data_IF_579986699245
#
_entry.id   IF_579986699245
#
_cell.length_a   1.000
_cell.length_b   1.000
_cell.length_c   1.000
_cell.angle_alpha   90.00
_cell.angle_beta   90.00
_cell.angle_gamma   90.00
#
_symmetry.space_group_name_H-M   'P 1'
#
loop_
_entity.id
_entity.type
_entity.pdbx_description
1 polymer ?
#
# COMPACT_ATOMS: atom_id res chain seq x y z
N UNK A 1 -26.61 -5.29 1.18
CA UNK A 1 -25.38 -5.17 2.47
C UNK A 1 -24.65 -6.41 1.81
N UNK A 2 -23.44 -5.60 1.45
CA UNK A 2 -22.39 -6.97 1.23
C UNK A 2 -21.91 -7.45 2.64
N UNK A 3 -21.74 -8.78 2.99
CA UNK A 3 -20.78 -8.82 3.92
C UNK A 3 -19.41 -8.35 3.99
N UNK A 4 -18.88 -7.41 4.52
CA UNK A 4 -17.60 -7.22 5.06
C UNK A 4 -16.65 -8.47 5.15
N UNK A 5 -17.32 -9.31 5.67
CA UNK A 5 -16.26 -10.82 6.32
C UNK A 5 -16.05 -11.68 5.59
N UNK A 6 -16.31 -11.53 3.97
CA UNK A 6 -16.15 -12.56 2.89
C UNK A 6 -15.11 -11.81 2.01
N UNK A 7 -14.67 -10.27 2.28
CA UNK A 7 -13.78 -9.89 0.88
C UNK A 7 -12.48 -9.15 2.71
N UNK A 8 -12.00 -9.26 3.24
CA UNK A 8 -11.34 -8.87 3.92
C UNK A 8 -9.62 -9.15 3.59
N UNK A 9 -8.63 -8.13 3.41
CA UNK A 9 -7.48 -8.47 3.32
C UNK A 9 -7.14 -9.15 4.13
N UNK A 10 -6.07 -10.35 3.90
CA UNK A 10 -5.29 -11.69 4.57
C UNK A 10 -3.55 -11.52 4.40
N UNK A 11 -2.98 -10.38 5.00
CA UNK A 11 -1.60 -10.58 5.53
C UNK A 11 -0.82 -11.42 6.50
N UNK A 12 -0.01 -12.24 5.92
CA UNK A 12 0.56 -13.16 6.95
C UNK A 12 -0.65 -14.00 7.94
N UNK A 13 -2.26 -14.24 7.24
CA UNK A 13 -2.88 -14.97 7.99
C UNK A 13 -3.50 -13.67 9.45
N UNK A 14 -3.31 -12.31 8.88
CA UNK A 14 -4.21 -11.77 9.83
C UNK A 14 -5.12 -11.15 9.39
N UNK A 15 -6.05 -10.48 9.08
CA UNK A 15 -7.65 -9.41 8.95
C UNK A 15 -7.12 -8.65 8.53
N UNK A 16 -7.72 -8.01 8.00
CA UNK A 16 -8.09 -6.27 7.80
C UNK A 16 -8.76 -6.00 7.87
N UNK A 17 -9.90 -5.18 7.99
CA UNK A 17 -11.81 -4.62 7.44
C UNK A 17 -10.88 -3.82 6.25
N UNK A 18 -9.64 -3.58 5.50
CA UNK A 18 -9.33 -1.72 5.21
C UNK A 18 -8.37 -2.08 4.10
N UNK A 19 -8.67 -1.94 3.37
CA UNK A 19 -7.24 -2.03 2.01
C UNK A 19 -6.62 -0.62 1.72
N UNK A 20 -6.60 0.10 2.69
CA UNK A 20 -6.08 1.29 2.29
C UNK A 20 -4.50 0.83 3.30
N UNK A 21 -3.44 1.51 3.45
CA UNK A 21 -2.43 1.76 4.15
C UNK A 21 -2.07 3.03 3.85
N UNK A 22 -1.45 3.59 5.41
CA UNK A 22 -1.18 5.04 5.50
C UNK A 22 0.41 5.63 6.14
N UNK A 23 0.86 6.50 5.62
CA UNK A 23 2.27 6.95 5.95
C UNK A 23 1.94 7.58 7.09
N UNK A 24 2.41 7.95 7.90
CA UNK A 24 2.53 9.11 8.84
C UNK A 24 3.36 10.09 8.86
N UNK A 25 4.34 10.65 7.56
CA UNK A 25 5.23 11.34 8.05
C UNK A 25 5.05 12.78 6.63
N UNK A 26 5.15 14.19 7.56
CA UNK A 26 5.29 15.29 6.29
C UNK A 26 3.66 15.92 6.83
N UNK A 27 2.85 15.37 7.54
CA UNK A 27 1.30 15.87 7.90
C UNK A 27 1.79 17.34 8.20
N UNK A 28 1.07 18.68 8.21
CA UNK A 28 1.66 19.81 8.70
C UNK A 28 1.39 19.44 10.30
N UNK A 29 0.51 18.97 11.07
CA UNK A 29 0.12 18.79 12.65
C UNK A 29 -0.30 17.27 12.93
N UNK A 30 0.55 16.73 14.25
CA UNK A 30 -0.28 15.63 14.67
C UNK A 30 -1.69 15.46 14.21
N UNK A 31 -2.50 16.84 15.00
CA UNK A 31 -3.85 16.66 14.72
C UNK A 31 -4.64 16.43 13.33
N UNK A 32 -3.82 17.11 12.47
CA UNK A 32 -4.42 16.70 10.77
C UNK A 32 -4.28 15.56 10.52
N UNK A 33 -2.96 14.43 11.16
CA UNK A 33 -2.84 13.35 10.35
C UNK A 33 -3.49 12.63 12.10
N UNK A 34 -3.47 12.52 13.09
CA UNK A 34 -4.89 11.95 13.81
C UNK A 34 -5.95 12.03 12.71
N UNK A 35 -6.76 12.70 12.28
CA UNK A 35 -7.94 13.41 11.87
C UNK A 35 -7.69 12.34 10.63
N UNK A 36 -6.65 12.26 9.61
CA UNK A 36 -6.52 11.99 8.28
C UNK A 36 -6.79 10.42 8.46
N UNK A 37 -6.00 9.82 9.43
CA UNK A 37 -5.88 8.26 10.10
C UNK A 37 -7.35 7.50 10.77
N UNK A 38 -8.50 8.94 11.25
CA UNK A 38 -9.61 8.26 11.44
C UNK A 38 -10.47 8.58 10.39
N UNK A 39 -10.72 9.05 9.65
CA UNK A 39 -11.62 9.31 8.07
C UNK A 39 -11.31 8.32 7.42
N UNK A 40 -9.71 8.17 7.51
CA UNK A 40 -9.60 7.20 6.46
C UNK A 40 -9.50 5.23 7.00
N UNK A 41 -9.60 5.27 8.35
CA UNK A 41 -9.62 3.79 8.99
C UNK A 41 -8.64 3.40 8.13
N UNK A 42 -7.26 3.16 8.01
CA UNK A 42 -6.60 2.68 7.53
C UNK A 42 -5.86 0.76 8.09
N UNK A 43 -5.67 0.08 7.29
CA UNK A 43 -5.55 -1.06 8.07
C UNK A 43 -4.15 -1.06 8.30
N UNK A 44 -3.25 -0.65 8.41
CA UNK A 44 -2.01 0.01 8.97
C UNK A 44 -1.42 0.88 8.86
N UNK A 45 -0.31 2.02 9.73
CA UNK A 45 0.00 3.08 9.52
C UNK A 45 1.63 2.51 9.16
N UNK A 46 2.26 3.34 8.01
CA UNK A 46 3.85 2.96 8.31
C UNK A 46 4.30 4.10 9.25
N UNK A 47 5.62 4.13 9.98
CA UNK A 47 6.44 4.83 10.68
C UNK A 47 7.77 4.60 10.16
N UNK A 48 8.64 5.30 10.43
CA UNK A 48 10.29 5.36 9.69
C UNK A 48 10.67 6.05 11.57
N UNK A 49 11.67 5.07 11.72
CA UNK A 49 12.65 5.07 13.07
C UNK A 49 13.74 6.01 13.17
N UNK A 50 14.11 6.27 11.78
CA UNK A 50 15.57 7.20 11.37
C UNK A 50 15.09 9.08 11.24
N UNK A 51 13.05 9.30 11.16
CA UNK A 51 13.22 10.16 11.21
C UNK A 51 13.01 10.88 12.66
N UNK A 52 12.81 9.58 13.56
CA UNK A 52 12.36 10.04 15.43
C UNK A 52 13.83 10.49 15.85
N UNK A 53 14.88 10.45 15.30
CA UNK A 53 16.04 10.51 16.14
C UNK A 53 16.72 11.73 16.19
N UNK A 54 16.06 12.76 15.13
CA UNK A 54 16.59 14.27 15.06
C UNK A 54 15.67 14.96 16.31
N UNK A 55 14.54 14.37 16.87
CA UNK A 55 13.72 15.60 17.72
C UNK A 55 13.76 15.43 19.36
N UNK A 56 13.41 16.30 19.54
CA UNK A 56 13.93 16.18 21.22
C UNK A 56 13.03 15.00 21.77
N UNK A 57 13.48 14.77 23.41
CA UNK A 57 12.91 13.77 23.89
C UNK A 57 11.41 14.01 24.47
N UNK A 58 10.59 15.17 24.19
CA UNK A 58 9.30 15.38 24.35
C UNK A 58 8.78 15.61 23.25
N UNK A 59 8.82 15.25 22.09
CA UNK A 59 8.54 15.33 20.57
C UNK A 59 8.65 14.15 20.14
N UNK A 60 9.56 13.07 20.83
CA UNK A 60 9.60 11.70 20.71
C UNK A 60 8.09 10.84 21.60
N UNK A 61 8.03 11.28 23.00
CA UNK A 61 6.85 10.52 23.83
C UNK A 61 5.82 11.14 23.28
N UNK A 62 5.65 12.90 22.97
CA UNK A 62 4.13 12.79 21.98
C UNK A 62 3.87 12.47 20.64
N UNK A 63 4.79 11.94 19.93
CA UNK A 63 4.38 10.93 18.65
C UNK A 63 4.03 9.40 19.23
N UNK A 64 4.39 8.74 20.11
CA UNK A 64 4.39 7.65 20.56
C UNK A 64 3.00 7.51 21.20
N UNK A 65 2.43 8.86 21.79
CA UNK A 65 1.15 8.33 22.28
C UNK A 65 0.23 8.77 21.43
N UNK A 66 0.47 9.36 20.42
CA UNK A 66 -0.39 10.02 19.61
C UNK A 66 -0.40 8.35 18.77
N UNK A 67 0.56 7.63 18.20
CA UNK A 67 0.48 6.13 17.47
C UNK A 67 -0.17 5.35 18.68
N UNK A 68 -0.27 5.29 20.00
CA UNK A 68 -1.20 4.11 20.82
C UNK A 68 -2.54 4.82 20.68
N UNK A 69 -3.18 6.33 20.47
CA UNK A 69 -4.31 6.59 20.73
C UNK A 69 -4.99 5.78 19.40
N UNK A 70 -4.27 6.36 18.24
CA UNK A 70 -4.86 5.71 16.72
C UNK A 70 -5.48 4.87 17.18
N UNK A 71 -4.73 3.68 17.35
CA UNK A 71 -5.27 2.17 17.50
C UNK A 71 -4.94 1.60 16.52
N UNK A 72 -4.29 2.22 15.62
CA UNK A 72 -3.85 1.14 14.34
C UNK A 72 -2.64 0.62 13.94
N UNK A 73 -2.54 -0.90 13.66
CA UNK A 73 -1.48 -1.35 13.79
C UNK A 73 -0.30 -0.71 12.95
N UNK A 74 1.08 -0.48 13.39
CA UNK A 74 1.69 0.28 12.94
C UNK A 74 2.83 -0.92 12.23
N UNK A 75 2.68 -1.06 10.74
CA UNK A 75 4.12 -1.24 9.85
C UNK A 75 5.58 -0.64 10.19
N UNK A 76 6.52 -0.45 10.63
CA UNK A 76 7.72 0.15 10.78
C UNK A 76 8.39 0.09 9.50
N UNK A 77 8.99 1.11 8.95
CA UNK A 77 9.75 0.82 7.66
C UNK A 77 10.86 0.95 7.71
N UNK A 78 12.34 0.52 6.77
CA UNK A 78 13.39 0.80 7.06
C UNK A 78 13.79 1.71 5.81
N UNK A 79 13.09 2.77 5.85
CA UNK A 79 13.45 3.97 4.40
C UNK A 79 14.76 4.60 4.87
N UNK A 80 15.33 4.79 3.78
CA UNK A 80 16.66 5.54 4.05
C UNK A 80 17.67 4.66 3.99
N UNK A 81 17.61 3.09 4.23
CA UNK A 81 18.52 2.50 4.45
C UNK A 81 19.20 2.16 2.71
N UNK A 82 20.36 1.74 2.75
CA UNK A 82 21.30 2.20 1.47
C UNK A 82 22.16 0.45 1.83
N UNK A 83 22.33 -0.16 2.94
CA UNK A 83 23.05 -1.80 2.87
C UNK A 83 21.94 -2.79 3.92
N UNK A 84 22.11 -4.07 3.15
CA UNK A 84 21.56 -4.82 4.43
C UNK A 84 21.62 -4.85 5.41
N UNK A 85 22.98 -4.99 6.07
CA UNK A 85 23.39 -4.39 7.78
C UNK A 85 22.06 -3.15 7.77
N UNK A 86 22.37 -2.39 7.72
CA UNK A 86 21.34 -0.69 8.21
C UNK A 86 19.92 -1.50 8.16
N UNK A 87 19.47 -2.47 7.29
CA UNK A 87 17.94 -2.58 6.81
C UNK A 87 17.69 -3.46 8.27
N UNK A 88 18.84 -4.30 8.58
CA UNK A 88 18.81 -5.90 9.46
C UNK A 88 18.45 -4.96 10.86
N UNK A 89 19.47 -3.91 11.28
CA UNK A 89 19.91 -3.39 12.59
C UNK A 89 18.62 -2.86 12.58
N UNK A 90 17.95 -1.69 11.35
CA UNK A 90 16.86 -0.66 11.94
C UNK A 90 15.80 -1.62 12.21
N UNK A 91 15.63 -2.87 11.20
CA UNK A 91 14.36 -3.86 11.60
C UNK A 91 14.10 -4.38 13.02
N UNK A 92 15.45 -4.80 13.50
CA UNK A 92 15.38 -5.46 14.80
C UNK A 92 15.23 -4.42 16.20
N UNK A 93 15.49 -3.04 15.39
CA UNK A 93 15.18 -1.46 16.63
C UNK A 93 13.68 -1.87 16.60
N UNK A 94 13.77 -1.68 15.30
CA UNK A 94 11.95 -1.51 15.25
C UNK A 94 10.51 -2.37 15.86
N UNK A 95 11.17 -3.54 16.10
CA UNK A 95 10.87 -4.74 16.63
C UNK A 95 10.68 -4.48 17.84
N UNK A 96 11.57 -4.23 18.48
CA UNK A 96 11.59 -3.80 20.08
C UNK A 96 11.13 -2.82 20.25
N UNK A 97 10.94 -1.76 19.50
CA UNK A 97 9.91 -0.06 20.10
C UNK A 97 8.56 -0.17 19.82
N UNK A 98 8.25 -0.88 18.35
CA UNK A 98 6.89 -0.80 17.80
C UNK A 98 6.22 -2.28 18.48
N UNK A 99 6.85 -3.52 19.19
CA UNK A 99 6.60 -4.58 19.75
C UNK A 99 5.54 -5.29 18.46
N UNK A 100 6.16 -5.16 17.63
CA UNK A 100 6.03 -6.18 16.17
C UNK A 100 6.76 -6.84 15.25
N UNK A 101 6.23 -7.61 14.86
CA UNK A 101 7.23 -8.42 14.00
C UNK A 101 6.99 -8.17 11.98
N UNK A 102 6.02 -7.13 11.95
CA UNK A 102 5.70 -6.38 10.64
C UNK A 102 7.10 -5.50 10.36
N UNK A 103 6.98 -5.42 9.24
CA UNK A 103 8.07 -4.74 8.42
C UNK A 103 8.26 -4.37 7.07
N UNK A 104 7.65 -2.73 6.44
CA UNK A 104 7.92 -2.76 5.36
C UNK A 104 9.56 -2.59 4.94
N UNK A 105 9.83 -3.61 4.24
CA UNK A 105 11.71 -3.87 3.91
C UNK A 105 11.66 -2.57 2.52
N UNK A 106 12.40 -1.64 2.98
CA UNK A 106 12.78 -0.73 1.95
C UNK A 106 14.45 -0.68 2.24
N UNK A 107 15.04 -1.02 0.88
CA UNK A 107 17.13 -0.75 0.31
C UNK A 107 16.81 -0.07 -0.83
N UNK A 108 17.22 1.11 -0.44
CA UNK A 108 17.61 1.59 -1.58
C UNK A 108 18.81 1.69 -2.18
N UNK A 109 18.68 1.68 -3.59
CA UNK A 109 19.89 1.62 -4.51
C UNK A 109 19.67 2.95 -5.40
N UNK A 110 18.82 3.69 -5.31
CA UNK A 110 19.40 5.04 -6.16
C UNK A 110 18.72 6.10 -5.34
N UNK A 111 19.33 6.99 -4.75
CA UNK A 111 19.04 7.88 -4.29
C UNK A 111 17.85 9.18 -4.84
N UNK A 112 18.02 9.21 -6.26
CA UNK A 112 17.57 10.52 -6.90
C UNK A 112 16.10 9.81 -7.21
N UNK A 113 15.98 8.30 -7.37
CA UNK A 113 14.88 7.46 -7.90
C UNK A 113 13.75 6.92 -6.68
N UNK A 114 14.67 6.97 -5.71
CA UNK A 114 14.17 6.05 -4.48
C UNK A 114 13.96 4.65 -5.13
N UNK A 115 14.08 4.27 -6.35
CA UNK A 115 14.18 3.15 -6.97
C UNK A 115 14.89 1.75 -6.01
N UNK A 116 14.72 0.54 -5.15
CA UNK A 116 14.75 -0.25 -4.75
C UNK A 116 16.42 -0.98 -5.36
N UNK A 117 17.26 -1.30 -4.20
CA UNK A 117 18.53 -2.61 -4.51
C UNK A 117 17.86 -3.45 -5.30
N UNK A 118 17.06 -4.00 -6.06
CA UNK A 118 16.72 -5.38 -6.74
C UNK A 118 17.62 -6.19 -6.65
N UNK A 119 19.08 -6.09 -6.56
CA UNK A 119 20.43 -7.62 -6.78
C UNK A 119 20.06 -8.06 -4.96
N UNK A 120 19.97 -6.64 -3.51
CA UNK A 120 19.99 -7.25 -2.71
C UNK A 120 18.88 -7.32 -1.99
N UNK A 121 17.86 -6.54 -1.89
CA UNK A 121 16.67 -6.71 -1.85
C UNK A 121 15.66 -8.36 -1.65
N UNK A 122 15.84 -9.00 -2.55
CA UNK A 122 15.89 -10.50 -2.34
C UNK A 122 16.54 -11.38 -1.23
N UNK A 123 18.04 -11.45 -0.88
CA UNK A 123 18.28 -11.94 0.02
C UNK A 123 18.27 -10.95 1.14
N UNK A 124 18.31 -10.06 1.66
CA UNK A 124 17.77 -9.26 2.53
C UNK A 124 16.35 -9.62 3.41
N UNK A 125 15.48 -9.83 2.54
CA UNK A 125 14.11 -10.21 3.09
C UNK A 125 14.02 -11.44 3.16
N UNK A 126 14.80 -12.63 2.48
CA UNK A 126 14.94 -13.55 3.11
C UNK A 126 15.33 -13.59 4.49
N UNK A 127 16.39 -13.01 4.94
CA UNK A 127 17.43 -12.81 6.48
C UNK A 127 16.22 -12.65 6.96
N UNK A 128 15.58 -11.39 6.74
CA UNK A 128 14.17 -10.93 7.70
C UNK A 128 13.26 -11.75 8.19
N UNK A 129 13.12 -12.72 7.31
CA UNK A 129 11.92 -13.40 7.25
C UNK A 129 12.67 -14.79 8.04
N UNK A 130 13.30 -15.30 7.80
CA UNK A 130 14.25 -16.20 8.60
C UNK A 130 14.37 -15.99 10.27
N UNK A 131 14.72 -14.64 10.64
CA UNK A 131 14.50 -13.89 11.88
C UNK A 131 13.30 -13.53 12.20
N UNK A 132 12.04 -14.01 11.62
CA UNK A 132 10.75 -13.89 12.03
C UNK A 132 10.22 -13.06 11.64
N UNK A 133 10.42 -12.12 10.92
CA UNK A 133 9.59 -11.06 10.51
C UNK A 133 8.52 -11.26 9.53
N UNK A 134 7.25 -10.22 9.68
CA UNK A 134 6.05 -10.01 8.30
C UNK A 134 6.87 -9.34 7.54
N UNK A 135 7.45 -9.61 6.14
CA UNK A 135 8.29 -8.61 5.52
C UNK A 135 7.05 -8.43 4.42
N UNK A 136 7.39 -7.43 4.29
CA UNK A 136 6.60 -6.71 2.88
C UNK A 136 7.42 -5.36 2.22
N UNK A 137 7.90 -6.38 1.01
CA UNK A 137 8.95 -5.64 0.41
C UNK A 137 8.55 -4.56 -0.80
N UNK A 138 9.08 -3.41 -0.42
CA UNK A 138 9.18 -2.32 -1.20
C UNK A 138 9.88 -3.20 -2.75
N UNK A 139 9.45 -3.07 -3.97
CA UNK A 139 9.62 -3.30 -4.74
C UNK A 139 9.33 -2.57 -6.31
N UNK A 140 9.66 -2.69 -7.40
CA UNK A 140 9.47 -2.15 -8.67
C UNK A 140 8.25 -3.43 -9.22
N UNK A 141 8.06 -3.03 -10.34
CA UNK A 141 6.84 -3.71 -11.02
C UNK A 141 7.36 -5.24 -12.26
N UNK A 142 8.71 -5.36 -11.51
CA UNK A 142 9.70 -6.23 -12.53
C UNK A 142 9.00 -7.97 -11.75
N UNK A 143 8.49 -8.35 -12.44
CA UNK A 143 7.57 -10.38 -12.37
C UNK A 143 8.80 -11.05 -11.35
N UNK A 144 10.25 -11.05 -12.44
CA UNK A 144 10.77 -11.68 -12.03
C UNK A 144 11.36 -11.56 -10.92
N UNK A 145 11.59 -10.08 -10.31
CA UNK A 145 11.96 -9.80 -8.80
C UNK A 145 11.11 -10.17 -7.90
N UNK A 146 9.59 -9.71 -8.51
CA UNK A 146 8.34 -10.40 -7.40
C UNK A 146 8.26 -11.81 -6.72
N UNK A 147 8.45 -12.49 -7.95
CA UNK A 147 8.34 -14.24 -7.84
C UNK A 147 9.83 -14.20 -7.05
N UNK A 148 10.87 -14.11 -7.24
CA UNK A 148 12.18 -14.56 -6.21
C UNK A 148 11.77 -13.98 -4.73
N UNK A 149 11.15 -12.77 -4.63
CA UNK A 149 10.30 -12.25 -3.20
C UNK A 149 9.32 -13.28 -2.32
N UNK A 150 8.92 -13.78 -3.51
CA UNK A 150 7.56 -15.00 -3.06
C UNK A 150 8.07 -15.97 -2.72
N UNK A 151 9.30 -16.48 -3.84
CA UNK A 151 10.23 -17.89 -3.18
C UNK A 151 11.16 -17.59 -2.21
N UNK A 152 11.61 -16.21 -1.90
CA UNK A 152 12.32 -16.34 -0.42
C UNK A 152 11.30 -16.27 0.84
N UNK A 153 10.04 -16.33 1.02
CA UNK A 153 8.52 -16.13 1.79
C UNK A 153 8.52 -15.53 1.91
N UNK A 154 8.25 -14.36 1.21
CA UNK A 154 7.51 -13.29 1.32
C UNK A 154 5.41 -13.60 1.10
N UNK A 155 5.01 -13.08 1.86
CA UNK A 155 3.43 -13.69 1.66
C UNK A 155 2.83 -12.23 1.60
N UNK A 156 3.58 -11.25 1.37
CA UNK A 156 2.73 -10.40 0.27
C UNK A 156 3.53 -9.41 -0.44
N UNK A 157 3.81 -8.54 -1.60
CA UNK A 157 4.55 -7.79 -1.91
C UNK A 157 4.04 -6.26 -2.21
N UNK A 158 5.16 -5.66 -2.22
CA UNK A 158 4.51 -4.09 -3.04
C UNK A 158 5.10 -3.74 -3.55
N UNK A 159 4.79 -3.89 -4.79
CA UNK A 159 5.55 -3.46 -5.95
C UNK A 159 4.94 -1.69 -6.18
N UNK A 160 5.44 -0.61 -6.53
CA UNK A 160 5.74 0.45 -7.21
C UNK A 160 4.33 0.92 -8.05
N UNK A 161 3.79 1.97 -8.12
CA UNK A 161 3.12 2.62 -9.45
C UNK A 161 4.08 3.39 -10.25
N UNK A 162 4.73 3.94 -9.75
CA UNK A 162 5.80 5.05 -10.07
C UNK A 162 6.88 4.80 -8.63
N UNK A 163 7.87 5.64 -9.13
CA UNK A 163 8.58 6.46 -7.97
C UNK A 163 8.38 7.25 -6.74
N UNK A 164 8.85 7.01 -5.37
CA UNK A 164 8.15 7.56 -4.50
C UNK A 164 8.06 9.09 -4.20
N UNK A 165 6.66 9.72 -4.06
CA UNK A 165 6.66 10.80 -4.02
C UNK A 165 6.23 11.47 -5.41
N UNK A 166 6.22 11.10 -6.29
CA UNK A 166 6.12 11.45 -7.81
C UNK A 166 4.72 12.03 -8.14
N UNK A 167 3.43 10.89 -7.51
CA UNK A 167 2.49 11.27 -7.61
C UNK A 167 2.13 11.00 -9.36
N UNK A 168 2.91 10.41 -10.09
CA UNK A 168 2.44 10.16 -11.58
C UNK A 168 1.48 9.18 -11.87
N UNK A 169 1.08 8.31 -10.69
CA UNK A 169 0.21 6.71 -10.70
C UNK A 169 0.85 5.87 -11.42
N UNK A 170 0.24 4.80 -12.27
CA UNK A 170 0.68 3.61 -12.56
C UNK A 170 1.52 3.72 -14.11
N UNK A 171 2.64 3.77 -14.49
CA UNK A 171 3.16 4.05 -15.14
C UNK A 171 3.36 2.96 -16.41
N UNK A 172 3.33 1.91 -15.95
CA UNK A 172 3.48 0.64 -16.73
C UNK A 172 2.26 -0.47 -16.50
N UNK A 173 1.17 0.01 -16.86
CA UNK A 173 -0.02 -0.89 -16.61
C UNK A 173 -0.09 -2.27 -17.84
N UNK A 174 0.74 -2.78 -18.23
CA UNK A 174 1.27 -3.73 -18.47
C UNK A 174 1.48 -4.62 -17.68
N UNK A 175 2.96 -4.29 -17.11
CA UNK A 175 3.67 -4.99 -15.97
C UNK A 175 2.93 -5.31 -14.88
N UNK A 176 2.35 -4.38 -14.15
CA UNK A 176 1.45 -3.91 -13.26
C UNK A 176 0.19 -5.49 -13.42
N UNK A 177 -0.42 -5.27 -14.02
CA UNK A 177 -1.53 -6.20 -14.75
C UNK A 177 -1.05 -7.46 -14.84
N UNK A 178 0.29 -8.11 -15.58
CA UNK A 178 0.78 -9.23 -15.63
C UNK A 178 1.28 -9.52 -14.26
N UNK A 179 2.11 -8.71 -13.51
CA UNK A 179 1.85 -8.73 -11.52
C UNK A 179 1.09 -9.44 -10.99
N UNK A 180 0.17 -9.20 -11.70
CA UNK A 180 -1.32 -9.30 -10.56
C UNK A 180 -2.19 -11.13 -11.51
N UNK A 181 -1.96 -11.01 -12.16
CA UNK A 181 -1.84 -12.47 -12.82
C UNK A 181 -1.35 -13.69 -12.56
N UNK A 182 0.19 -13.36 -12.51
CA UNK A 182 1.26 -14.23 -12.10
C UNK A 182 1.60 -14.32 -10.62
N UNK A 183 1.30 -13.32 -9.98
CA UNK A 183 1.28 -13.43 -8.88
C UNK A 183 0.37 -13.85 -7.62
N UNK A 184 0.21 -14.64 -6.46
CA UNK A 184 -0.73 -15.52 -5.91
C UNK A 184 -0.67 -15.18 -4.52
N UNK A 185 -0.05 -14.17 -4.14
CA UNK A 185 -0.21 -13.86 -2.79
C UNK A 185 -0.85 -11.74 -2.98
N UNK A 186 -1.05 -11.51 -2.08
CA UNK A 186 -1.19 -10.41 -1.67
C UNK A 186 -0.49 -9.26 -2.43
N UNK A 187 -0.84 -8.32 -3.36
CA UNK A 187 -0.02 -7.23 -3.95
C UNK A 187 -0.44 -5.68 -3.43
N UNK A 188 0.28 -5.21 -3.51
CA UNK A 188 -0.09 -3.94 -2.48
C UNK A 188 0.56 -2.63 -3.22
N UNK A 189 -0.18 -2.08 -3.88
CA UNK A 189 0.55 -1.06 -4.61
C UNK A 189 1.46 0.24 -3.64
N UNK A 190 2.49 0.07 -3.74
CA UNK A 190 3.47 0.97 -2.65
C UNK A 190 3.46 2.39 -3.93
N UNK A 191 3.88 3.34 -3.30
CA UNK A 191 4.43 4.61 -4.07
C UNK A 191 3.94 5.16 -5.40
N UNK A 192 4.17 6.16 -6.11
CA UNK A 192 3.61 7.14 -6.77
C UNK A 192 2.30 7.44 -6.81
N UNK A 193 0.75 6.88 -6.49
CA UNK A 193 -0.05 7.46 -6.32
C UNK A 193 -0.46 8.58 -6.24
N UNK A 194 -0.95 9.34 -6.83
CA UNK A 194 -0.73 10.79 -6.91
C UNK A 194 -2.58 11.28 -6.71
N UNK A 195 -3.47 10.28 -6.93
CA UNK A 195 -5.25 10.96 -6.97
C UNK A 195 -5.41 9.93 -6.22
N UNK A 196 -6.92 9.69 -6.09
CA UNK A 196 -7.82 8.73 -5.32
C UNK A 196 -8.25 7.96 -6.72
N UNK A 197 -8.15 8.23 -8.02
CA UNK A 197 -8.19 7.44 -9.42
C UNK A 197 -7.23 6.79 -10.05
N UNK A 198 -6.50 6.96 -9.04
CA UNK A 198 -5.04 6.16 -9.33
C UNK A 198 -5.32 4.81 -8.42
N UNK A 199 -5.60 5.15 -7.10
CA UNK A 199 -5.83 3.99 -6.16
C UNK A 199 -7.10 3.30 -6.63
N UNK A 200 -7.99 4.04 -6.97
CA UNK A 200 -9.27 3.08 -7.93
C UNK A 200 -9.01 2.08 -8.47
N UNK A 201 -8.37 2.67 -9.83
CA UNK A 201 -7.57 2.02 -10.92
C UNK A 201 -6.87 0.95 -10.89
N UNK A 202 -6.11 0.76 -9.80
CA UNK A 202 -5.22 -0.66 -9.48
C UNK A 202 -6.02 -1.41 -8.67
N UNK A 203 -7.05 -0.91 -7.78
CA UNK A 203 -7.88 -1.83 -7.05
C UNK A 203 -8.93 -2.38 -8.56
N UNK A 204 -9.33 -1.62 -9.07
CA UNK A 204 -9.91 -2.26 -10.66
C UNK A 204 -9.02 -3.21 -11.24
N UNK A 205 -7.69 -3.04 -11.42
CA UNK A 205 -7.13 -4.51 -11.78
C UNK A 205 -6.65 -5.40 -10.91
N UNK A 206 -7.27 -5.87 -9.88
CA UNK A 206 -7.68 -6.90 -8.41
C UNK A 206 -6.24 -6.72 -8.05
N UNK A 207 -5.84 -5.67 -7.48
CA UNK A 207 -4.49 -5.44 -6.46
C UNK A 207 -5.51 -5.21 -5.29
N UNK A 208 -4.49 -6.00 -3.95
CA UNK A 208 -5.17 -5.94 -2.79
C UNK A 208 -5.32 -5.30 -2.26
N UNK A 209 -4.45 -4.18 -2.06
CA UNK A 209 -4.51 -2.81 -1.22
C UNK A 209 -3.66 -2.08 -1.83
N UNK A 210 -3.79 -0.71 -1.39
CA UNK A 210 -2.75 0.54 -1.72
C UNK A 210 -2.03 0.75 -0.53
N UNK A 211 -0.93 1.84 -0.58
CA UNK A 211 -0.23 2.23 0.66
C UNK A 211 -0.05 3.84 -0.48
N UNK A 212 0.20 4.52 0.65
CA UNK A 212 -0.48 6.31 0.31
C UNK A 212 0.51 6.51 1.58
N UNK A 213 1.16 7.84 1.29
CA UNK A 213 1.74 9.10 2.27
C UNK A 213 1.46 10.35 1.50
N UNK A 214 2.64 11.04 0.86
CA UNK A 214 2.96 12.02 0.32
C UNK A 214 1.77 12.74 -0.41
N UNK A 215 1.02 12.06 -1.26
CA UNK A 215 -0.80 12.13 -1.78
C UNK A 215 -1.12 13.10 -0.98
N UNK A 216 -1.93 12.07 0.18
CA UNK A 216 -2.49 12.95 1.13
C UNK A 216 -1.69 13.96 2.05
N UNK A 217 -0.55 13.85 2.67
CA UNK A 217 0.12 14.53 3.66
C UNK A 217 0.66 15.86 3.12
N UNK A 218 0.55 15.92 1.46
CA UNK A 218 1.21 17.29 1.39
C UNK A 218 0.09 17.78 0.19
N UNK A 219 -1.39 17.50 0.18
CA UNK A 219 -2.54 17.74 -0.27
C UNK A 219 -2.75 19.31 0.22
N UNK A 220 -3.52 19.85 0.14
CA UNK A 220 -4.28 21.46 0.31
C UNK A 220 -5.17 20.92 1.90
N UNK A 221 -5.74 19.58 1.64
CA UNK A 221 -6.74 19.16 2.90
C UNK A 221 -6.24 17.97 2.76
N UNK A 222 -5.25 17.34 3.66
CA UNK A 222 -4.99 16.30 3.94
C UNK A 222 -6.40 15.27 4.64
N UNK A 223 -7.21 15.86 5.46
CA UNK A 223 -8.42 14.55 6.15
C UNK A 223 -9.25 14.72 4.57
N UNK A 224 -9.16 15.29 4.11
CA UNK A 224 -10.78 14.96 2.84
C UNK A 224 -9.76 14.34 1.93
N UNK A 225 -8.45 14.57 1.61
CA UNK A 225 -7.61 13.29 0.63
C UNK A 225 -7.44 12.46 1.04
N UNK A 226 -7.58 12.50 2.43
CA UNK A 226 -7.42 10.63 3.31
C UNK A 226 -8.52 9.68 2.55
N UNK A 227 -9.70 10.80 3.33
CA UNK A 227 -10.86 10.12 3.00
C UNK A 227 -11.54 9.63 1.61
N UNK A 228 -11.30 10.45 0.33
CA UNK A 228 -11.16 10.40 -0.96
C UNK A 228 -11.02 9.11 -1.68
N UNK A 229 -9.55 9.36 -0.80
CA UNK A 229 -8.32 7.81 -1.03
C UNK A 229 -9.64 6.64 -0.39
N UNK A 230 -9.67 6.78 0.82
CA UNK A 230 -10.67 5.51 1.45
C UNK A 230 -11.81 5.66 0.52
N UNK A 231 -12.23 5.76 -0.09
CA UNK A 231 -13.35 5.73 -0.80
C UNK A 231 -13.24 5.14 -2.19
N UNK A 232 -12.10 5.81 -2.60
CA UNK A 232 -11.21 5.27 -4.20
C UNK A 232 -11.06 3.84 -3.87
N UNK A 233 -10.59 2.98 -3.03
CA UNK A 233 -9.98 1.96 -2.70
C UNK A 233 -11.12 1.23 -2.63
N UNK A 234 -12.27 1.25 -1.98
CA UNK A 234 -12.89 0.63 -1.63
C UNK A 234 -13.96 0.39 -3.10
N UNK A 235 -14.14 1.43 -4.04
CA UNK A 235 -15.10 1.85 -5.01
C UNK A 235 -14.33 0.46 -5.86
N UNK A 236 -13.02 0.88 -6.04
CA UNK A 236 -12.65 0.18 -7.09
C UNK A 236 -12.51 -1.28 -6.81
N UNK A 237 -11.90 -1.79 -5.78
CA UNK A 237 -12.66 -3.47 -5.37
C UNK A 237 -13.67 -3.72 -5.21
N UNK A 238 -14.49 -2.89 -4.80
CA UNK A 238 -16.13 -3.40 -5.27
C UNK A 238 -16.54 -3.52 -7.26
N UNK A 239 -16.07 -2.78 -7.86
CA UNK A 239 -15.54 -2.86 -9.19
C UNK A 239 -15.63 -3.86 -9.84
N UNK A 240 -13.85 -4.30 -9.37
CA UNK A 240 -13.36 -5.33 -9.46
C UNK A 240 -14.20 -6.84 -9.50
N UNK A 241 -14.69 -6.91 -7.74
CA UNK A 241 -15.60 -8.02 -7.49
C UNK A 241 -16.82 -8.37 -8.34
N UNK A 242 -17.24 -7.24 -8.54
CA UNK A 242 -18.76 -7.23 -9.31
C UNK A 242 -18.48 -7.77 -10.99
N UNK A 243 -17.10 -7.68 -11.11
CA UNK A 243 -16.67 -8.03 -12.71
C UNK A 243 -17.30 -6.80 -14.15
N UNK A 244 -16.21 -6.26 -14.05
CA UNK A 244 -16.74 -5.07 -15.05
C UNK A 244 -17.40 -5.49 -16.79
N UNK A 245 -17.80 -4.78 -17.20
CA UNK A 245 -18.52 -5.26 -18.67
C UNK A 245 -17.05 -5.07 -19.69
N UNK A 246 -16.80 -5.79 -20.73
CA UNK A 246 -15.85 -5.45 -21.57
C UNK A 246 -16.27 -5.26 -22.29
N UNK A 247 -14.71 -3.79 -22.67
CA UNK A 247 -14.58 -2.66 -23.50
C UNK A 247 -15.43 -3.56 -24.99
N UNK A 248 -15.89 -2.84 -25.75
CA UNK A 248 -16.85 -3.16 -26.63
C UNK A 248 -16.35 -2.36 -27.65
N UNK A 249 -15.77 -2.85 -29.48
CA UNK A 249 -15.37 -1.78 -30.19
C UNK A 249 -16.41 -1.06 -31.18
N UNK A 250 -17.68 -1.53 -30.75
CA UNK A 250 -18.99 -0.44 -31.55
C UNK A 250 -19.87 -0.44 -30.65
N UNK A 251 -20.69 0.49 -30.89
CA UNK A 251 -21.91 1.38 -30.02
C UNK A 251 -23.33 0.03 -30.07
N UNK A 252 -23.36 -0.45 -28.69
CA UNK A 252 -24.68 -0.66 -28.52
C UNK A 252 -25.63 -0.05 -28.07
N UNK A 253 -26.85 -0.47 -28.93
CA UNK A 253 -28.04 0.61 -28.19
C UNK A 253 -28.36 0.21 -26.61
N UNK A 254 -28.09 0.64 -25.70
CA UNK A 254 -29.25 0.46 -24.49
C UNK A 254 -30.83 0.58 -24.02
N UNK A 255 -31.14 1.20 -25.03
CA UNK A 255 -32.86 1.60 -25.25
C UNK A 255 -33.25 0.27 -25.71
N UNK A 256 -34.26 0.18 -24.95
CA UNK A 256 -35.13 -0.73 -25.65
C UNK A 256 -35.96 -0.64 -27.21
N UNK A 257 -35.61 -1.80 -28.01
CA UNK A 257 -36.66 -1.73 -29.27
C UNK A 257 -37.93 -2.15 -28.71
N UNK A 258 -38.70 -1.08 -29.33
CA UNK A 258 -39.76 -0.51 -29.55
C UNK A 258 -41.42 -1.99 -29.38
N UNK A 259 -41.52 -2.63 -28.04
CA UNK A 259 -42.13 -3.79 -28.01
C UNK A 259 -41.88 -5.12 -27.55
N UNK A 260 -40.39 -4.67 -27.02
CA UNK A 260 -39.53 -5.82 -26.93
C UNK A 260 -39.68 -5.61 -25.03
N UNK A 261 -39.88 -6.46 -24.18
CA UNK A 261 -39.68 -6.54 -22.77
C UNK A 261 -38.34 -6.46 -22.22
N UNK A 262 -38.01 -5.27 -21.19
CA UNK A 262 -36.90 -4.86 -20.90
C UNK A 262 -35.85 -6.63 -20.21
N UNK A 263 -36.37 -7.04 -19.93
CA UNK A 263 -35.72 -8.48 -19.75
C UNK A 263 -35.04 -9.80 -20.69
N UNK A 264 -35.74 -9.15 -21.86
CA UNK A 264 -35.32 -9.78 -23.27
C UNK A 264 -34.25 -9.14 -24.33
N UNK A 265 -33.59 -8.57 -23.46
CA UNK A 265 -32.26 -7.69 -23.88
C UNK A 265 -31.04 -8.76 -23.89
N UNK A 266 -30.94 -9.37 -24.46
CA UNK A 266 -29.39 -10.39 -24.53
C UNK A 266 -28.05 -9.54 -25.67
#
# INVERSE_FOLDING_TARGET
>A
MWSSDLDALVLYGESFASRLLLGTSRYPSPLVLENAVKVANPAMITVSLRRQGTSTTEAHSGFWELLKKMAVPVLPNTAGCHSPQEVITTAQMAREVFETNWIKLELIGDDYTLQPDTLRLVQTAETLIKDGFKVLPYCTEDLILCQRLVDAGCQAIMPWAAPIGTGQGPLNPYAMKLLRDRIKVPLIVDAGLGLPSHACTVMEWGFDAVLLNTAVALSEDPVAMAKAFAMATDAGRSAYLSGAMKPQTSAQASTPLVGTPFWHQS
#
